data_IF_059606824730
#
_entry.id   IF_059606824730
#
_cell.length_a   1.000
_cell.length_b   1.000
_cell.length_c   1.000
_cell.angle_alpha   90.00
_cell.angle_beta   90.00
_cell.angle_gamma   90.00
#
_symmetry.space_group_name_H-M   'P 1'
#
loop_
_entity.id
_entity.type
_entity.pdbx_description
1 polymer ?
#
# COMPACT_ATOMS: atom_id res chain seq x y z
N UNK A 1 37.90 -25.18 -42.54
CA UNK A 1 37.18 -24.61 -41.28
C UNK A 1 35.87 -24.02 -41.31
N UNK A 2 35.26 -25.20 -40.74
CA UNK A 2 33.55 -25.20 -40.39
C UNK A 2 33.22 -23.71 -39.62
N UNK A 3 33.02 -23.34 -39.40
CA UNK A 3 31.70 -22.08 -38.57
C UNK A 3 30.88 -22.41 -38.23
N UNK A 4 30.69 -22.82 -37.18
CA UNK A 4 29.18 -22.68 -36.50
C UNK A 4 28.50 -21.81 -36.02
N UNK A 5 27.67 -21.31 -36.42
CA UNK A 5 26.46 -20.45 -36.12
C UNK A 5 25.30 -21.13 -35.15
N UNK A 6 25.43 -21.18 -33.89
CA UNK A 6 24.30 -21.68 -32.88
C UNK A 6 23.19 -20.63 -32.64
N UNK A 7 21.69 -20.80 -32.80
CA UNK A 7 20.78 -19.81 -32.85
C UNK A 7 20.61 -20.15 -31.52
N UNK A 8 20.58 -18.81 -30.78
CA UNK A 8 20.34 -19.08 -28.95
C UNK A 8 18.95 -18.01 -29.13
N UNK A 9 17.52 -18.33 -29.11
CA UNK A 9 16.66 -17.76 -28.75
C UNK A 9 16.11 -17.27 -27.34
N UNK A 10 16.54 -15.28 -27.31
CA UNK A 10 16.29 -14.74 -26.66
C UNK A 10 14.78 -15.02 -26.05
N UNK A 11 14.10 -15.26 -24.92
CA UNK A 11 13.09 -14.64 -24.21
C UNK A 11 13.36 -13.47 -23.63
N UNK A 12 12.43 -12.51 -24.47
CA UNK A 12 11.55 -11.43 -23.90
C UNK A 12 12.07 -11.68 -22.39
N UNK A 13 12.26 -11.04 -21.17
CA UNK A 13 11.91 -11.33 -19.84
C UNK A 13 11.09 -9.73 -19.85
N UNK A 14 9.67 -9.47 -20.04
CA UNK A 14 9.61 -7.80 -19.84
C UNK A 14 9.80 -7.43 -18.51
N UNK A 15 10.42 -6.39 -18.09
CA UNK A 15 10.39 -6.08 -16.72
C UNK A 15 9.49 -4.88 -16.88
N UNK A 16 8.18 -5.19 -16.05
CA UNK A 16 6.98 -3.90 -15.95
C UNK A 16 7.89 -3.31 -14.59
N UNK A 17 8.20 -1.93 -14.90
CA UNK A 17 8.97 -0.95 -13.91
C UNK A 17 7.42 -0.02 -14.03
N UNK A 18 7.56 -0.17 -12.18
CA UNK A 18 7.11 0.63 -11.33
C UNK A 18 7.74 1.83 -11.15
N UNK A 19 6.30 3.07 -11.51
CA UNK A 19 7.04 4.62 -11.41
C UNK A 19 5.86 4.56 -10.27
N UNK A 20 6.73 4.88 -8.58
CA UNK A 20 5.75 5.59 -7.69
C UNK A 20 6.08 7.16 -7.40
N UNK A 21 5.08 7.75 -8.67
CA UNK A 21 4.90 9.10 -7.76
C UNK A 21 4.53 9.68 -6.76
N UNK A 22 5.34 10.06 -5.40
CA UNK A 22 4.83 10.63 -4.22
C UNK A 22 4.13 11.94 -4.47
N UNK A 23 3.00 12.28 -4.58
CA UNK A 23 2.64 13.62 -4.27
C UNK A 23 2.06 13.91 -2.90
N UNK A 24 3.00 15.02 -2.03
CA UNK A 24 2.64 15.46 -1.01
C UNK A 24 1.72 16.31 -0.27
N UNK A 25 0.50 15.92 -0.02
CA UNK A 25 -0.31 17.09 0.46
C UNK A 25 -0.56 17.02 2.52
N UNK A 26 -0.16 17.56 2.83
CA UNK A 26 -0.15 18.51 4.28
C UNK A 26 -1.54 18.76 4.61
N UNK A 27 -2.52 18.28 5.19
CA UNK A 27 -3.44 18.62 6.02
C UNK A 27 -3.11 19.45 7.11
N UNK A 28 -3.52 20.21 7.67
CA UNK A 28 -3.55 20.87 8.91
C UNK A 28 -4.67 20.12 9.81
N UNK A 29 -4.33 19.39 11.47
CA UNK A 29 -5.59 18.85 11.99
C UNK A 29 -5.50 20.29 12.70
N UNK A 30 -6.55 21.03 12.91
CA UNK A 30 -7.54 21.99 13.99
C UNK A 30 -7.58 21.38 15.23
N UNK A 31 -7.05 21.66 16.25
CA UNK A 31 -7.29 21.35 17.86
C UNK A 31 -8.78 21.68 18.35
N UNK A 32 -9.78 20.79 18.38
CA UNK A 32 -10.98 21.43 19.15
C UNK A 32 -11.47 20.63 19.96
N UNK A 33 -11.11 20.52 21.56
CA UNK A 33 -11.65 19.97 22.32
C UNK A 33 -13.13 20.89 22.70
N UNK A 34 -13.74 19.21 22.90
CA UNK A 34 -15.62 19.14 23.50
C UNK A 34 -15.37 17.89 24.52
N UNK A 35 -15.82 17.82 25.70
CA UNK A 35 -16.38 17.34 26.52
C UNK A 35 -18.23 16.58 26.10
N UNK A 36 -18.14 15.37 26.83
CA UNK A 36 -19.33 14.67 26.79
C UNK A 36 -20.46 14.76 26.72
N UNK A 37 -21.28 14.10 25.90
CA UNK A 37 -22.50 13.17 26.53
C UNK A 37 -23.41 11.79 25.46
N UNK A 38 -23.68 11.39 26.70
CA UNK A 38 -23.75 9.70 26.07
C UNK A 38 -24.78 9.62 24.70
N UNK A 39 -24.40 8.78 23.49
CA UNK A 39 -24.84 8.03 22.62
C UNK A 39 -24.36 7.00 22.29
N UNK A 40 -24.63 5.70 22.36
CA UNK A 40 -24.30 4.61 21.83
C UNK A 40 -24.99 4.48 20.24
N UNK A 41 -24.29 5.31 19.96
CA UNK A 41 -23.76 4.83 18.40
C UNK A 41 -22.12 3.76 18.50
N UNK A 42 -22.25 2.93 17.32
CA UNK A 42 -21.13 2.74 16.99
C UNK A 42 -20.33 4.12 15.75
N UNK A 43 -19.61 4.73 16.87
CA UNK A 43 -18.79 5.67 16.04
C UNK A 43 -17.86 5.21 15.67
N UNK A 44 -17.66 5.24 14.54
CA UNK A 44 -16.75 4.53 13.82
C UNK A 44 -15.27 5.65 14.38
N UNK A 45 -14.76 4.50 14.75
CA UNK A 45 -13.05 4.84 15.46
C UNK A 45 -12.21 5.70 14.41
N UNK A 46 -12.43 6.90 14.84
CA UNK A 46 -11.64 8.08 13.84
C UNK A 46 -10.14 7.45 13.71
N UNK A 47 -9.79 7.48 12.60
CA UNK A 47 -8.40 6.81 12.67
C UNK A 47 -7.41 7.40 13.13
N UNK A 48 -6.36 6.66 13.95
CA UNK A 48 -5.35 7.08 15.19
C UNK A 48 -4.37 6.90 14.23
N UNK A 49 -3.33 7.57 14.54
CA UNK A 49 -1.96 7.39 14.40
C UNK A 49 -1.10 7.31 15.78
N UNK A 50 -0.18 6.18 16.22
CA UNK A 50 1.18 6.09 16.98
C UNK A 50 1.62 5.97 16.38
N UNK A 51 3.11 6.02 17.64
CA UNK A 51 4.47 6.02 16.94
C UNK A 51 5.30 5.20 17.99
N UNK A 52 6.19 4.38 17.23
CA UNK A 52 7.35 3.81 18.75
C UNK A 52 8.74 4.32 17.96
N UNK A 53 9.56 3.84 18.77
CA UNK A 53 11.34 4.29 18.46
C UNK A 53 11.91 2.93 18.52
N UNK A 54 12.62 2.71 17.52
CA UNK A 54 13.57 1.20 17.63
C UNK A 54 13.76 1.20 19.11
N UNK A 55 14.36 -0.03 19.67
CA UNK A 55 14.54 0.41 21.09
C UNK A 55 16.55 -0.82 21.06
N UNK A 56 15.64 -2.28 19.81
CA UNK A 56 16.48 -3.10 20.01
C UNK A 56 18.15 -2.42 19.46
N UNK A 57 18.88 -3.29 19.68
CA UNK A 57 20.39 -3.35 19.42
C UNK A 57 20.96 -3.43 17.81
N UNK A 58 21.46 -2.62 17.45
CA UNK A 58 21.50 -2.96 15.90
C UNK A 58 22.15 -4.35 15.70
N UNK A 59 21.80 -4.80 14.47
CA UNK A 59 22.14 -6.32 13.95
C UNK A 59 23.43 -5.67 13.40
N UNK A 60 24.64 -6.20 13.44
CA UNK A 60 25.87 -6.52 12.77
C UNK A 60 25.53 -5.85 11.62
N UNK A 61 25.55 -5.15 10.73
CA UNK A 61 25.99 -4.77 9.42
C UNK A 61 26.59 -5.76 8.62
N UNK A 62 25.76 -6.76 7.71
CA UNK A 62 26.83 -7.46 6.72
C UNK A 62 26.94 -6.85 5.55
N UNK A 63 28.17 -6.80 4.91
CA UNK A 63 28.62 -6.30 3.77
C UNK A 63 27.84 -6.44 2.75
N UNK A 64 26.69 -5.16 3.04
CA UNK A 64 25.27 -5.13 1.93
C UNK A 64 25.04 -4.21 2.31
N UNK A 65 25.08 -2.75 1.55
CA UNK A 65 24.50 -1.36 1.67
C UNK A 65 23.22 -1.21 1.94
N UNK A 66 21.95 -2.23 1.51
CA UNK A 66 20.95 -2.35 1.47
C UNK A 66 20.16 -3.53 2.79
N UNK A 67 21.15 -3.52 3.82
CA UNK A 67 21.36 -4.39 4.95
C UNK A 67 21.20 -3.32 5.57
N UNK A 68 20.44 -2.03 6.31
CA UNK A 68 20.20 -1.35 6.95
C UNK A 68 19.04 -1.79 8.16
N UNK A 69 19.29 -1.14 9.23
CA UNK A 69 18.09 -1.14 10.59
C UNK A 69 16.73 -0.92 9.90
N UNK A 70 16.48 -0.28 9.01
CA UNK A 70 14.87 0.36 8.32
C UNK A 70 14.64 -0.98 7.13
N UNK A 71 15.73 -1.17 6.58
CA UNK A 71 14.90 -2.69 5.24
C UNK A 71 15.05 -3.50 6.23
N UNK A 72 15.76 -4.12 7.35
CA UNK A 72 15.37 -5.33 8.54
C UNK A 72 13.84 -5.27 9.32
N UNK A 73 13.83 -4.01 9.49
CA UNK A 73 12.63 -3.63 9.75
C UNK A 73 11.02 -4.14 8.99
N UNK A 74 10.98 -3.48 7.67
CA UNK A 74 10.66 -3.62 6.78
C UNK A 74 9.98 -5.00 6.71
N UNK A 75 11.11 -6.16 6.40
CA UNK A 75 10.93 -7.29 5.75
C UNK A 75 10.46 -7.96 7.38
N UNK A 76 10.86 -7.40 8.07
CA UNK A 76 10.24 -7.84 9.56
C UNK A 76 8.54 -7.35 9.55
N UNK A 77 7.99 -6.31 9.25
CA UNK A 77 6.96 -6.30 9.13
C UNK A 77 5.82 -7.08 8.28
N UNK A 78 6.50 -7.45 6.69
CA UNK A 78 5.86 -7.79 5.98
C UNK A 78 5.89 -9.01 5.86
N UNK A 79 6.92 -9.74 6.72
CA UNK A 79 6.66 -11.52 7.11
C UNK A 79 5.81 -11.41 8.07
N UNK A 80 5.83 -10.42 9.41
CA UNK A 80 4.14 -10.47 10.18
C UNK A 80 3.27 -10.27 9.52
N UNK A 81 3.07 -9.03 8.68
CA UNK A 81 1.71 -8.74 7.87
C UNK A 81 1.15 -9.90 7.25
N UNK A 82 2.33 -10.55 6.47
CA UNK A 82 1.86 -11.67 5.53
C UNK A 82 1.23 -12.99 6.12
N UNK A 83 1.55 -13.20 7.65
CA UNK A 83 1.78 -14.43 8.15
C UNK A 83 0.72 -14.12 9.59
N UNK A 84 1.36 -14.17 10.16
CA UNK A 84 0.57 -14.53 11.60
C UNK A 84 -0.20 -13.28 11.22
N UNK A 85 -0.34 -11.78 11.00
CA UNK A 85 -1.42 -10.73 11.48
C UNK A 85 -1.87 -10.54 9.57
N UNK A 86 -2.00 -11.19 9.31
CA UNK A 86 -2.59 -11.15 7.58
C UNK A 86 -4.21 -10.35 7.84
N UNK A 87 -4.53 -10.90 8.67
CA UNK A 87 -6.47 -10.10 8.74
C UNK A 87 -6.11 -8.49 9.28
N UNK A 88 -5.23 -8.42 10.20
CA UNK A 88 -4.76 -6.51 10.46
C UNK A 88 -3.98 -6.08 9.38
N UNK A 89 -2.92 -6.41 8.55
CA UNK A 89 -2.24 -5.67 7.89
C UNK A 89 -2.79 -5.30 6.58
N UNK A 90 -2.72 -3.79 6.36
CA UNK A 90 -3.32 -3.22 5.43
C UNK A 90 -2.18 -3.06 4.19
N UNK A 91 -0.90 -2.34 4.71
CA UNK A 91 0.32 -2.09 3.66
C UNK A 91 1.40 -1.40 4.77
N UNK A 92 2.35 -0.80 3.87
CA UNK A 92 3.62 -0.69 4.32
C UNK A 92 4.18 0.54 3.63
N UNK A 93 4.61 1.31 3.68
CA UNK A 93 5.57 2.62 3.45
C UNK A 93 6.69 2.87 3.90
N UNK A 94 7.73 3.21 3.24
CA UNK A 94 9.20 3.54 3.73
C UNK A 94 9.22 5.38 3.27
N UNK A 95 9.75 5.90 4.73
CA UNK A 95 10.13 7.13 4.72
C UNK A 95 11.91 7.21 5.00
N UNK A 96 12.82 7.09 3.74
CA UNK A 96 14.25 7.06 3.93
C UNK A 96 14.92 8.34 4.79
N UNK A 97 14.51 9.05 4.36
CA UNK A 97 14.77 10.73 5.03
C UNK A 97 14.62 10.49 6.46
N UNK A 98 13.91 10.26 7.02
CA UNK A 98 13.28 10.28 8.63
C UNK A 98 13.95 8.92 8.91
N UNK A 99 14.33 7.74 7.79
CA UNK A 99 14.52 6.80 9.21
C UNK A 99 13.34 6.04 9.45
N UNK A 100 11.99 5.99 8.77
CA UNK A 100 10.94 5.54 9.01
C UNK A 100 9.93 4.70 8.23
N UNK A 101 9.31 3.69 9.06
CA UNK A 101 8.78 2.74 8.64
C UNK A 101 7.05 3.46 8.74
N UNK A 102 6.39 2.93 8.01
CA UNK A 102 4.49 3.63 7.73
C UNK A 102 4.00 2.12 7.68
N UNK A 103 3.56 2.03 9.18
CA UNK A 103 2.24 0.92 8.45
C UNK A 103 0.77 1.14 8.82
N UNK A 104 -0.22 0.93 7.88
CA UNK A 104 -1.15 0.83 7.80
C UNK A 104 -1.93 -0.73 8.33
N UNK A 105 -3.09 -0.42 9.54
CA UNK A 105 -3.28 -1.76 9.86
C UNK A 105 -4.71 -1.68 10.22
N UNK A 106 -5.48 -2.54 10.32
CA UNK A 106 -6.69 -2.61 11.42
C UNK A 106 -6.25 -2.89 13.05
N UNK A 107 -6.56 -2.10 13.45
CA UNK A 107 -6.34 -2.02 15.03
C UNK A 107 -6.23 -3.76 16.02
N UNK A 108 -4.87 -4.09 15.73
CA UNK A 108 -4.23 -4.97 16.64
C UNK A 108 -3.65 -4.90 17.77
N UNK A 109 -3.38 -4.80 19.08
CA UNK A 109 -2.58 -4.56 19.93
C UNK A 109 -0.96 -4.86 19.91
N UNK A 110 -1.82 -6.62 19.84
CA UNK A 110 -0.55 -7.56 19.55
C UNK A 110 0.30 -7.10 18.16
N UNK A 111 -0.19 -6.83 17.42
CA UNK A 111 0.44 -6.34 16.21
C UNK A 111 1.83 -5.32 16.31
N UNK A 112 0.96 -4.25 16.97
CA UNK A 112 1.77 -2.95 16.83
C UNK A 112 3.05 -3.34 18.09
N UNK A 113 2.63 -4.34 19.04
CA UNK A 113 3.70 -4.59 20.37
C UNK A 113 4.70 -5.43 19.53
N UNK A 114 4.64 -6.72 18.23
CA UNK A 114 5.32 -7.05 17.98
C UNK A 114 6.30 -6.25 16.37
N UNK A 115 5.73 -5.40 16.28
CA UNK A 115 6.25 -4.62 15.16
C UNK A 115 7.35 -3.66 16.10
N UNK A 116 6.98 -3.17 17.28
CA UNK A 116 7.81 -1.92 17.70
C UNK A 116 8.70 -2.80 18.55
N UNK A 117 8.35 -4.15 19.15
CA UNK A 117 9.63 -4.97 19.55
C UNK A 117 10.67 -5.36 18.50
N UNK A 118 10.45 -5.30 17.51
CA UNK A 118 11.34 -5.46 15.82
C UNK A 118 12.17 -4.27 16.00
N UNK A 119 11.43 -3.41 15.92
CA UNK A 119 12.33 -2.26 15.91
C UNK A 119 13.86 -1.69 16.31
N UNK A 120 14.87 -1.97 15.45
CA UNK A 120 16.03 -1.52 15.64
C UNK A 120 16.49 0.20 16.12
N UNK A 121 17.26 0.39 16.93
CA UNK A 121 17.76 1.54 17.54
C UNK A 121 17.91 2.68 16.37
N UNK A 122 17.23 3.69 16.46
CA UNK A 122 16.86 4.55 15.37
C UNK A 122 16.23 4.49 14.05
N UNK A 123 15.26 3.53 14.23
CA UNK A 123 14.55 3.25 13.21
C UNK A 123 13.36 4.04 14.06
N UNK A 124 12.29 4.55 13.30
CA UNK A 124 10.83 4.75 13.75
C UNK A 124 9.80 4.10 13.38
N UNK A 125 8.75 3.25 13.66
CA UNK A 125 7.36 3.45 13.31
C UNK A 125 6.19 4.02 13.55
N UNK A 126 5.79 4.61 12.41
CA UNK A 126 4.18 5.34 12.88
C UNK A 126 3.34 4.00 11.85
N UNK A 127 2.56 4.31 13.00
CA UNK A 127 1.22 2.80 12.80
C UNK A 127 0.26 3.91 12.49
N UNK A 128 -0.70 3.43 11.78
CA UNK A 128 -1.54 3.86 10.79
C UNK A 128 -3.12 2.82 11.22
N UNK A 129 -4.08 3.21 11.94
CA UNK A 129 -5.59 2.63 11.69
C UNK A 129 -5.80 2.54 10.41
N UNK A 130 -6.68 1.65 10.02
CA UNK A 130 -7.91 1.29 8.81
C UNK A 130 -8.44 0.62 8.80
N UNK A 131 -9.48 0.16 8.37
CA UNK A 131 -10.62 -0.25 8.44
C UNK A 131 -10.67 -1.26 7.19
N UNK A 132 -9.84 -1.69 6.42
CA UNK A 132 -9.66 -2.95 6.22
C UNK A 132 -8.42 -3.83 5.12
N UNK A 133 -8.01 -4.71 5.67
CA UNK A 133 -6.90 -5.38 5.74
C UNK A 133 -6.54 -5.75 3.64
N UNK A 134 -5.27 -6.22 3.42
CA UNK A 134 -4.57 -6.06 2.68
C UNK A 134 -5.03 -7.47 1.56
N UNK A 135 -5.74 -8.17 2.14
CA UNK A 135 -5.95 -9.26 1.89
C UNK A 135 -7.57 -9.27 0.93
N UNK A 136 -8.50 -8.01 1.72
CA UNK A 136 -9.44 -7.79 0.84
C UNK A 136 -9.63 -6.68 0.05
N UNK A 137 -8.08 -5.70 -0.34
CA UNK A 137 -8.14 -4.86 -0.85
C UNK A 137 -7.85 -5.57 -2.40
N UNK A 138 -6.46 -7.26 -1.77
CA UNK A 138 -6.37 -7.54 -3.22
C UNK A 138 -7.90 -8.69 -4.02
N UNK A 139 -8.25 -8.84 -3.17
CA UNK A 139 -9.42 -9.71 -3.71
C UNK A 139 -10.50 -8.19 -4.49
N UNK A 140 -10.84 -7.19 -4.07
CA UNK A 140 -11.53 -5.82 -4.59
C UNK A 140 -10.71 -5.73 -6.01
N UNK A 141 -9.31 -5.92 -6.21
CA UNK A 141 -8.77 -5.65 -7.31
C UNK A 141 -8.26 -6.46 -8.29
N UNK A 142 -8.76 -8.06 -7.59
CA UNK A 142 -8.73 -8.75 -8.40
C UNK A 142 -10.22 -8.89 -9.59
N UNK A 143 -11.24 -8.20 -8.72
CA UNK A 143 -12.49 -8.75 -8.95
C UNK A 143 -12.66 -7.02 -10.28
N UNK A 144 -11.55 -6.59 -9.89
CA UNK A 144 -11.77 -5.12 -10.76
C UNK A 144 -10.91 -5.69 -11.97
N UNK A 145 -10.07 -6.08 -12.02
CA UNK A 145 -9.21 -6.64 -12.92
C UNK A 145 -9.52 -7.49 -13.81
N UNK A 146 -10.56 -8.40 -12.83
CA UNK A 146 -11.29 -10.08 -13.93
C UNK A 146 -12.47 -8.65 -15.22
N UNK A 147 -12.89 -7.55 -14.83
CA UNK A 147 -13.32 -6.76 -15.71
C UNK A 147 -13.12 -5.67 -16.48
N UNK A 148 -11.78 -5.76 -17.02
CA UNK A 148 -10.77 -4.95 -17.49
C UNK A 148 -11.61 -4.23 -18.68
N UNK A 149 -11.51 -4.87 -19.42
CA UNK A 149 -12.78 -4.67 -20.45
C UNK A 149 -14.03 -4.55 -21.07
N UNK A 150 -14.49 -4.98 -19.59
CA UNK A 150 -16.15 -4.54 -19.62
C UNK A 150 -16.90 -3.64 -20.29
N UNK A 151 -16.05 -2.22 -20.60
CA UNK A 151 -16.83 -0.56 -20.46
C UNK A 151 -15.87 -0.43 -21.42
N UNK A 152 -15.45 -1.17 -22.88
CA UNK A 152 -14.93 -0.81 -24.13
C UNK A 152 -16.25 -0.29 -24.65
N UNK A 153 -15.72 1.19 -24.77
CA UNK A 153 -16.40 2.16 -25.76
C UNK A 153 -17.33 3.32 -25.08
N UNK A 154 -17.04 2.80 -23.52
CA UNK A 154 -17.48 4.01 -22.54
C UNK A 154 -16.53 4.41 -21.99
N UNK A 155 -15.81 3.49 -21.20
CA UNK A 155 -14.51 4.77 -20.88
C UNK A 155 -13.02 2.92 -20.78
N UNK A 156 -12.14 3.10 -20.98
CA UNK A 156 -11.06 2.10 -20.73
C UNK A 156 -10.71 1.68 -19.42
N UNK A 157 -10.87 0.38 -18.67
CA UNK A 157 -9.65 0.78 -17.77
C UNK A 157 -8.51 0.47 -17.97
N UNK A 158 -7.19 0.78 -17.39
CA UNK A 158 -5.54 0.82 -17.80
C UNK A 158 -4.80 0.01 -16.65
N UNK A 159 -5.36 0.18 -15.27
CA UNK A 159 -4.54 0.18 -14.05
C UNK A 159 -5.56 -0.53 -13.13
N UNK A 160 -4.87 -1.18 -12.43
CA UNK A 160 -5.36 -1.52 -11.14
C UNK A 160 -4.00 -1.86 -9.60
N UNK A 161 -4.38 -1.30 -8.97
CA UNK A 161 -3.29 -1.08 -7.94
C UNK A 161 -4.08 -0.95 -6.80
N UNK A 162 -3.27 -1.79 -6.03
CA UNK A 162 -3.63 -1.31 -4.07
C UNK A 162 -2.74 -0.57 -3.85
N UNK A 163 -3.13 0.24 -2.91
CA UNK A 163 -2.23 1.41 -2.56
C UNK A 163 -2.25 0.85 -0.85
N UNK A 164 -0.95 1.07 -0.36
CA UNK A 164 -0.54 0.63 1.05
C UNK A 164 -1.66 1.28 2.04
N UNK A 165 -2.33 2.63 2.11
CA UNK A 165 -2.72 3.54 2.78
C UNK A 165 -4.38 2.89 2.65
N UNK A 166 -4.83 2.08 2.18
CA UNK A 166 -6.31 1.08 2.11
C UNK A 166 -7.21 1.71 1.10
N UNK A 167 -6.39 1.71 -0.05
CA UNK A 167 -7.67 1.81 -1.10
C UNK A 167 -7.08 0.77 -2.57
N UNK A 168 -8.00 0.86 -3.32
CA UNK A 168 -7.56 0.50 -4.79
C UNK A 168 -7.50 1.75 -5.86
N UNK A 169 -6.16 1.70 -6.20
CA UNK A 169 -6.62 2.14 -7.17
C UNK A 169 -6.75 2.17 -9.00
N UNK A 170 -7.35 2.79 -9.22
CA UNK A 170 -7.94 2.23 -10.75
C UNK A 170 -8.13 3.54 -11.42
N UNK A 171 -7.02 2.96 -12.38
CA UNK A 171 -6.28 4.06 -13.86
C UNK A 171 -7.29 3.85 -15.01
N UNK A 172 -8.18 4.90 -15.36
CA UNK A 172 -8.78 5.32 -16.47
C UNK A 172 -8.36 6.12 -17.62
N UNK A 173 -9.33 6.20 -18.27
CA UNK A 173 -9.07 7.30 -19.56
C UNK A 173 -10.12 8.71 -18.78
N UNK A 174 -11.47 7.93 -18.49
CA UNK A 174 -12.16 9.23 -18.05
C UNK A 174 -12.72 8.78 -17.26
N UNK A 175 -12.16 9.63 -15.76
CA UNK A 175 -12.53 9.48 -14.56
C UNK A 175 -13.77 9.34 -14.02
N UNK A 176 -14.82 10.73 -14.52
CA UNK A 176 -15.78 11.44 -14.21
C UNK A 176 -16.78 10.55 -15.00
N UNK A 177 -16.67 10.02 -16.09
CA UNK A 177 -17.59 8.52 -16.42
C UNK A 177 -17.21 6.88 -15.53
N UNK A 178 -16.10 7.17 -15.00
CA UNK A 178 -15.91 5.73 -14.94
C UNK A 178 -16.24 5.67 -13.38
N UNK A 179 -15.93 6.74 -12.50
CA UNK A 179 -16.35 6.69 -11.74
C UNK A 179 -17.97 6.39 -10.31
N UNK A 180 -18.70 7.09 -10.93
CA UNK A 180 -19.77 6.33 -10.58
C UNK A 180 -20.19 5.06 -10.74
N UNK A 181 -19.78 4.29 -12.06
CA UNK A 181 -19.84 3.23 -12.44
C UNK A 181 -19.27 2.49 -12.24
N UNK A 182 -17.95 2.26 -11.46
CA UNK A 182 -17.42 1.60 -10.67
C UNK A 182 -17.51 1.36 -9.51
N UNK A 183 -18.32 2.51 -8.75
CA UNK A 183 -18.94 2.33 -7.36
C UNK A 183 -19.97 1.73 -7.38
N UNK A 184 -20.82 1.89 -8.45
CA UNK A 184 -22.33 1.23 -8.73
C UNK A 184 -22.01 -0.60 -8.66
N UNK A 185 -20.74 -0.92 -9.08
CA UNK A 185 -20.61 -2.26 -9.66
C UNK A 185 -19.43 -2.91 -8.74
N UNK A 186 -18.59 -2.50 -7.94
CA UNK A 186 -18.17 -3.47 -7.19
C UNK A 186 -18.17 -3.13 -5.69
N UNK A 187 -19.19 -1.77 -4.92
CA UNK A 187 -19.54 -1.26 -4.17
C UNK A 187 -17.77 -0.20 -3.52
N UNK A 188 -18.30 0.19 -2.32
CA UNK A 188 -17.14 0.55 -1.44
C UNK A 188 -16.61 1.84 -1.70
N UNK A 189 -17.04 3.28 -2.28
CA UNK A 189 -16.74 4.37 -2.60
C UNK A 189 -15.41 4.76 -1.74
N UNK A 190 -15.07 4.29 -0.28
CA UNK A 190 -14.49 4.55 0.77
C UNK A 190 -12.69 3.89 -0.01
N UNK A 191 -12.82 2.24 -0.80
CA UNK A 191 -11.57 1.91 -1.08
C UNK A 191 -11.46 1.77 -2.84
N UNK A 192 -11.97 2.42 -3.08
CA UNK A 192 -11.92 2.97 -4.78
C UNK A 192 -11.43 4.26 -4.97
N UNK A 193 -10.32 4.37 -5.06
CA UNK A 193 -10.09 5.97 -6.13
C UNK A 193 -9.77 5.77 -7.51
N UNK A 194 -10.13 6.49 -8.18
CA UNK A 194 -10.11 5.96 -9.65
C UNK A 194 -9.69 7.49 -9.95
N UNK A 195 -8.48 7.26 -11.34
CA UNK A 195 -7.98 8.33 -11.47
C UNK A 195 -7.43 8.54 -12.97
N UNK A 196 -7.00 9.72 -13.78
CA UNK A 196 -6.38 9.46 -14.92
C UNK A 196 -5.38 9.00 -15.12
N UNK A 197 -5.31 8.45 -15.71
CA UNK A 197 -4.05 7.89 -16.71
C UNK A 197 -3.99 7.20 -17.67
N UNK A 198 -2.70 8.60 -18.52
CA UNK A 198 -2.55 8.33 -20.09
C UNK A 198 -2.15 7.05 -20.95
N UNK A 199 -2.86 6.89 -22.18
CA UNK A 199 -2.22 5.27 -22.33
C UNK A 199 -0.76 5.95 -22.61
N UNK A 200 -0.02 5.12 -22.99
CA UNK A 200 1.46 5.21 -23.53
C UNK A 200 1.19 4.83 -25.03
N UNK A 201 1.77 6.05 -25.51
CA UNK A 201 1.93 5.53 -27.32
C UNK A 201 3.41 4.75 -27.57
N UNK A 202 3.38 3.95 -28.56
CA UNK A 202 4.27 3.96 -28.97
C UNK A 202 4.05 4.30 -30.23
N UNK A 203 5.00 5.46 -30.77
CA UNK A 203 5.24 5.81 -32.50
C UNK A 203 6.11 4.71 -32.86
#
# INVERSE_FOLDING_TARGET
MKRNRVRIGAAAVATAGVVTGVGLWIDALETGHADDDGSRGTVAAQPKTSKCVGTKPATTAVDNPDDTPLYRLLDDIDRLGQNRFAHSFTGLSVDEDDNAADLYRIPSASFDDAVCDAAEKGVTVRIHDTDTSRADLDALAGRISEDMNRWDGTFQLREVGVDARGWVSVGVDDPDTAEPVLHDTFGDERHIRVVHVEQAHLD
#
